data_IF_640139298355
#
_entry.id   IF_640139298355
#
_cell.length_a   1.000
_cell.length_b   1.000
_cell.length_c   1.000
_cell.angle_alpha   90.00
_cell.angle_beta   90.00
_cell.angle_gamma   90.00
#
_symmetry.space_group_name_H-M   'P 1'
#
loop_
_entity.id
_entity.type
_entity.pdbx_description
1 polymer ?
#
# COMPACT_ATOMS: atom_id res chain seq x y z
N UNK A 1 10.92 22.30 -15.22
CA UNK A 1 9.38 22.91 -15.86
C UNK A 1 8.34 21.37 -15.68
N UNK A 2 9.27 20.18 -15.68
CA UNK A 2 8.33 18.85 -15.53
C UNK A 2 7.23 18.48 -14.32
N UNK A 3 8.18 19.07 -13.31
CA UNK A 3 7.51 18.72 -11.84
C UNK A 3 5.61 19.52 -11.26
N UNK A 4 5.42 20.37 -12.22
CA UNK A 4 4.25 20.90 -12.05
C UNK A 4 3.08 20.32 -12.97
N UNK A 5 3.10 19.33 -13.76
CA UNK A 5 2.02 18.60 -14.56
C UNK A 5 2.30 17.62 -13.69
N UNK A 6 3.48 16.90 -13.39
CA UNK A 6 3.12 15.21 -12.49
C UNK A 6 2.49 15.96 -11.44
N UNK A 7 2.88 16.53 -10.42
CA UNK A 7 1.87 17.09 -9.32
C UNK A 7 0.12 17.55 -9.73
N UNK A 8 -0.27 17.77 -10.96
CA UNK A 8 -1.65 18.01 -11.09
C UNK A 8 -2.16 16.63 -11.89
N UNK A 9 -1.36 15.70 -12.08
CA UNK A 9 -1.70 14.44 -12.38
C UNK A 9 -1.96 13.50 -11.76
N UNK A 10 -1.19 13.56 -10.19
CA UNK A 10 -1.22 13.06 -9.15
C UNK A 10 -2.24 13.31 -8.54
N UNK A 11 -2.73 15.07 -8.06
CA UNK A 11 -4.24 15.07 -7.84
C UNK A 11 -5.14 14.94 -8.31
N UNK A 12 -5.28 14.73 -9.73
CA UNK A 12 -6.32 14.46 -10.90
C UNK A 12 -6.54 12.85 -9.96
N UNK A 13 -5.73 11.93 -10.04
CA UNK A 13 -5.97 10.59 -9.83
C UNK A 13 -6.26 10.23 -8.06
N UNK A 14 -5.82 11.07 -7.54
CA UNK A 14 -6.39 10.75 -6.02
C UNK A 14 -7.66 9.97 -5.52
N UNK A 15 -8.35 10.70 -6.05
CA UNK A 15 -9.86 9.86 -5.90
C UNK A 15 -10.08 8.57 -6.41
N UNK A 16 -9.46 7.94 -7.51
CA UNK A 16 -10.08 6.67 -8.06
C UNK A 16 -8.99 5.70 -6.96
N UNK A 17 -7.65 6.54 -6.95
CA UNK A 17 -6.51 5.63 -6.03
C UNK A 17 -7.21 5.41 -4.64
N UNK A 18 -8.29 6.48 -4.42
CA UNK A 18 -8.67 6.33 -2.94
C UNK A 18 -10.02 5.19 -3.10
N UNK A 19 -10.86 5.19 -3.87
CA UNK A 19 -11.97 3.96 -4.38
C UNK A 19 -11.17 3.01 -4.73
N UNK A 20 -9.99 2.15 -5.30
CA UNK A 20 -9.17 1.54 -5.06
C UNK A 20 -8.49 0.87 -3.36
N UNK A 21 -7.75 1.75 -3.02
CA UNK A 21 -7.20 1.77 -1.87
C UNK A 21 -8.64 0.88 -0.91
N UNK A 22 -9.52 1.70 -0.87
CA UNK A 22 -10.77 1.41 0.07
C UNK A 22 -11.38 -0.34 -0.43
N UNK A 23 -11.11 -0.95 -1.43
CA UNK A 23 -11.22 -2.36 -2.11
C UNK A 23 -10.01 -3.00 -1.44
N UNK A 24 -9.54 -2.61 -1.48
CA UNK A 24 -7.96 -3.30 -1.00
C UNK A 24 -8.00 -3.39 0.73
N UNK A 25 -8.44 -2.53 1.24
CA UNK A 25 -8.36 -2.22 3.24
C UNK A 25 -9.82 -2.51 3.37
N UNK A 26 -10.86 -2.22 2.65
CA UNK A 26 -12.16 -2.26 3.52
C UNK A 26 -12.37 -1.44 4.84
N UNK A 27 -11.08 -0.99 5.41
CA UNK A 27 -11.34 0.33 6.09
C UNK A 27 -10.94 1.71 5.52
N UNK A 28 -11.66 2.58 5.93
CA UNK A 28 -11.44 4.02 5.11
C UNK A 28 -10.17 4.73 6.19
N UNK A 29 -9.43 4.48 7.27
CA UNK A 29 -8.49 4.99 7.58
C UNK A 29 -7.20 4.71 7.23
N UNK A 30 -7.03 3.14 6.47
CA UNK A 30 -6.38 2.62 6.25
C UNK A 30 -6.15 2.60 4.85
N UNK A 31 -7.61 3.23 4.22
CA UNK A 31 -7.07 3.65 2.55
C UNK A 31 -6.19 4.39 2.79
N UNK A 32 -6.73 5.66 3.49
CA UNK A 32 -6.25 7.10 3.34
C UNK A 32 -4.83 6.92 3.96
N UNK A 33 -4.91 5.97 4.27
CA UNK A 33 -3.07 5.90 5.09
C UNK A 33 -2.18 5.33 3.24
N UNK A 34 -2.30 4.67 3.08
CA UNK A 34 -2.47 3.90 2.05
C UNK A 34 -2.42 4.71 0.56
N UNK A 35 -3.74 5.61 0.34
CA UNK A 35 -2.86 6.63 -0.31
C UNK A 35 -1.92 7.54 -0.08
N UNK A 36 -1.80 8.09 1.14
CA UNK A 36 -0.77 8.99 1.76
C UNK A 36 0.69 8.27 0.82
N UNK A 37 0.95 7.41 1.46
CA UNK A 37 2.13 6.52 1.59
C UNK A 37 2.70 6.69 -0.09
N UNK A 38 1.18 5.87 -1.13
CA UNK A 38 1.18 5.91 -2.63
C UNK A 38 1.97 7.03 -3.17
N UNK A 39 1.21 8.16 -2.36
CA UNK A 39 1.73 9.87 -2.97
C UNK A 39 3.05 10.05 -2.78
N UNK A 40 3.31 10.31 -1.87
CA UNK A 40 4.61 10.22 -1.16
C UNK A 40 5.48 9.21 -1.86
N UNK A 41 5.33 8.14 -1.97
CA UNK A 41 6.41 7.22 -2.93
C UNK A 41 6.45 7.84 -4.39
N UNK A 42 5.01 7.81 -4.65
CA UNK A 42 5.58 8.67 -6.49
C UNK A 42 6.21 9.71 -6.48
N UNK A 43 5.89 10.83 -5.59
CA UNK A 43 6.84 12.05 -5.66
C UNK A 43 8.39 11.81 -5.53
N UNK A 44 8.70 10.47 -4.20
CA UNK A 44 10.16 10.52 -4.65
C UNK A 44 10.51 9.40 -5.65
N UNK A 45 9.69 8.87 -6.89
CA UNK A 45 10.16 8.48 -7.97
C UNK A 45 9.58 8.91 -8.80
N UNK A 46 9.57 10.15 -8.77
CA UNK A 46 9.03 11.04 -9.92
C UNK A 46 10.09 11.03 -10.76
N UNK A 47 11.46 11.28 -10.79
CA UNK A 47 12.23 10.90 -11.45
C UNK A 47 12.35 9.74 -12.26
N UNK A 48 11.86 8.70 -12.12
CA UNK A 48 11.73 7.17 -12.79
C UNK A 48 10.62 7.40 -13.42
N UNK A 49 9.51 8.30 -13.55
CA UNK A 49 8.30 7.84 -14.06
C UNK A 49 8.71 8.40 -15.56
N UNK A 50 8.25 7.35 -16.49
CA UNK A 50 8.71 8.18 -18.04
C UNK A 50 6.87 8.56 -18.59
N UNK A 51 7.04 10.13 -19.22
CA UNK A 51 5.67 10.79 -19.75
C UNK A 51 4.89 9.67 -20.88
N UNK A 52 5.35 8.86 -21.34
CA UNK A 52 5.43 8.17 -22.61
C UNK A 52 4.02 6.97 -22.09
N UNK A 53 3.82 6.85 -20.66
CA UNK A 53 3.27 5.68 -19.81
C UNK A 53 2.03 5.95 -19.64
N UNK A 54 0.80 5.19 -19.68
CA UNK A 54 0.42 5.12 -18.34
C UNK A 54 0.08 5.60 -17.07
N UNK A 55 0.02 6.94 -16.52
CA UNK A 55 0.27 7.81 -15.11
C UNK A 55 -0.60 6.56 -14.19
N UNK A 56 -1.59 6.43 -14.93
CA UNK A 56 -2.92 5.83 -13.53
C UNK A 56 -2.51 4.54 -13.30
N UNK A 57 -1.78 3.67 -14.41
CA UNK A 57 -1.05 2.63 -14.51
C UNK A 57 0.03 2.47 -13.56
N UNK A 58 0.52 3.23 -13.75
CA UNK A 58 1.96 3.45 -12.57
C UNK A 58 1.76 3.71 -11.33
N UNK A 59 0.84 4.49 -10.97
CA UNK A 59 0.35 4.89 -9.83
C UNK A 59 -0.59 3.79 -9.35
N UNK A 60 -1.19 2.84 -9.75
CA UNK A 60 -1.90 1.61 -9.05
C UNK A 60 -0.89 0.24 -8.78
N UNK A 61 0.37 0.44 -9.89
CA UNK A 61 1.27 -0.40 -9.48
C UNK A 61 1.93 -0.17 -8.05
N UNK A 62 2.44 1.30 -8.06
CA UNK A 62 3.11 1.44 -6.66
C UNK A 62 2.20 1.02 -5.76
N UNK A 63 0.57 1.75 -5.10
CA UNK A 63 -0.07 1.25 -4.27
C UNK A 63 0.01 -0.32 -4.13
N UNK A 64 -0.02 -1.28 -5.03
CA UNK A 64 -0.36 -2.76 -5.06
C UNK A 64 0.99 -2.85 -4.18
N UNK A 65 1.61 -2.55 -5.01
CA UNK A 65 3.56 -2.98 -4.28
C UNK A 65 3.83 -2.56 -3.02
N UNK A 66 3.11 -1.28 -1.98
CA UNK A 66 3.37 -0.80 -1.07
C UNK A 66 1.88 -1.88 -0.21
N UNK A 67 0.48 -1.92 -0.48
CA UNK A 67 -0.14 -2.76 0.09
C UNK A 67 0.44 -4.29 0.35
N UNK A 68 0.80 -4.58 -0.74
CA UNK A 68 1.94 -6.59 -0.52
C UNK A 68 2.80 -6.75 0.31
N UNK A 69 3.81 -5.05 0.38
CA UNK A 69 4.71 -5.05 1.95
C UNK A 69 4.40 -4.95 2.69
N UNK A 70 3.37 -4.08 3.16
CA UNK A 70 2.65 -3.85 4.35
C UNK A 70 2.04 -5.18 4.95
N UNK A 71 1.18 -5.66 4.29
CA UNK A 71 0.80 -7.07 4.31
C UNK A 71 1.68 -8.05 4.87
N UNK A 72 2.54 -8.10 3.97
CA UNK A 72 3.76 -9.30 4.33
C UNK A 72 4.65 -8.62 5.27
N UNK A 73 4.62 -7.88 5.72
CA UNK A 73 5.23 -6.76 7.29
C UNK A 73 3.91 -7.37 8.35
N UNK A 74 2.93 -6.89 8.47
CA UNK A 74 1.82 -7.33 9.24
C UNK A 74 2.01 -8.92 9.72
N UNK A 75 1.95 -10.16 8.65
CA UNK A 75 1.75 -11.71 8.96
C UNK A 75 3.10 -11.75 9.68
N UNK A 76 4.67 -11.36 9.18
CA UNK A 76 5.86 -11.53 9.78
C UNK A 76 5.79 -11.01 11.27
N UNK A 77 5.08 -10.11 11.67
CA UNK A 77 5.29 -9.79 13.29
C UNK A 77 3.99 -10.36 13.99
N UNK A 78 3.19 -10.92 13.36
CA UNK A 78 2.02 -11.82 13.63
C UNK A 78 2.56 -13.10 14.22
N UNK A 79 3.52 -13.51 13.52
CA UNK A 79 3.99 -14.62 13.64
C UNK A 79 5.03 -14.71 15.08
N UNK A 80 4.69 -14.48 16.17
CA UNK A 80 5.76 -14.63 17.01
C UNK A 80 6.11 -16.06 17.09
N UNK A 81 7.49 -16.23 17.18
CA UNK A 81 7.87 -17.50 16.83
C UNK A 81 8.84 -17.27 18.82
N UNK A 82 8.01 -18.13 19.00
CA UNK A 82 8.46 -18.47 20.67
C UNK A 82 9.64 -19.40 20.47
N UNK A 83 10.73 -19.01 21.25
CA UNK A 83 12.33 -19.76 21.39
C UNK A 83 12.28 -20.35 22.59
N UNK A 84 11.22 -20.73 23.64
CA UNK A 84 10.92 -21.43 24.25
C UNK A 84 10.83 -22.53 24.37
N UNK A 85 11.60 -23.47 24.95
CA UNK A 85 11.57 -24.88 24.74
C UNK A 85 10.18 -25.58 24.66
N UNK A 86 9.50 -25.23 25.31
CA UNK A 86 7.64 -25.82 25.44
C UNK A 86 6.38 -24.73 24.80
N UNK A 87 6.63 -25.73 23.17
CA UNK A 87 6.05 -25.36 22.17
C UNK A 87 4.60 -25.27 22.45
N UNK A 88 3.97 -24.80 23.61
CA UNK A 88 2.35 -24.49 24.11
C UNK A 88 1.65 -23.78 23.91
N UNK A 89 1.81 -22.61 22.96
CA UNK A 89 1.30 -21.80 21.99
C UNK A 89 1.31 -21.20 20.68
N UNK A 90 0.52 -22.24 20.15
CA UNK A 90 0.49 -22.38 19.31
C UNK A 90 -1.37 -21.99 18.67
N UNK A 91 -1.71 -20.57 18.27
CA UNK A 91 -2.55 -20.28 17.62
C UNK A 91 -4.13 -19.98 18.72
N UNK A 92 -4.11 -18.19 18.36
CA UNK A 92 -4.95 -17.54 19.42
C UNK A 92 -4.91 -16.57 18.55
N UNK A 93 -4.74 -16.50 17.14
CA UNK A 93 -5.47 -15.44 16.22
C UNK A 93 -5.41 -15.49 14.48
N UNK A 94 -5.72 -17.03 14.58
CA UNK A 94 -5.78 -17.49 13.17
C UNK A 94 -7.01 -17.87 12.76
N UNK A 95 -8.48 -16.67 12.92
CA UNK A 95 -9.86 -16.89 13.04
C UNK A 95 -10.21 -15.56 12.71
N UNK A 96 -10.05 -15.35 11.29
CA UNK A 96 -10.82 -14.51 10.33
C UNK A 96 -11.19 -15.89 9.54
N UNK A 97 -12.11 -15.88 9.84
CA UNK A 97 -13.48 -17.39 9.46
C UNK A 97 -14.45 -16.80 8.65
N UNK A 98 -14.63 -16.66 7.38
CA UNK A 98 -15.90 -15.95 7.10
C UNK A 98 -16.13 -14.65 6.57
#
# INVERSE_FOLDING_TARGET
>A
MKSLSFRKDLVGVQEELLRFAYKLTTDREEANDLLQETSLKALDNEDKYTPDTNFKGWMYTIMRNIFINNYRKVVRDQTFVDKTDNLYHLIFAARCRV
#
